data_IF_238468490886
#
_entry.id   IF_238468490886
#
_cell.length_a   1.000
_cell.length_b   1.000
_cell.length_c   1.000
_cell.angle_alpha   90.00
_cell.angle_beta   90.00
_cell.angle_gamma   90.00
#
_symmetry.space_group_name_H-M   'P 1'
#
loop_
_entity.id
_entity.type
_entity.pdbx_description
1 polymer ?
#
# COMPACT_ATOMS: atom_id res chain seq x y z
N UNK A 1 6.03 -5.53 -7.53
CA UNK A 1 6.25 -6.19 -6.17
C UNK A 1 6.17 -5.24 -4.84
N UNK A 2 6.97 -4.68 -5.32
CA UNK A 2 7.56 -3.14 -3.73
C UNK A 2 5.96 -2.90 -3.50
N UNK A 3 5.18 -2.33 -3.75
CA UNK A 3 4.06 -1.62 -3.06
C UNK A 3 3.34 -2.77 -2.37
N UNK A 4 3.32 -3.99 -2.91
CA UNK A 4 2.62 -5.10 -1.98
C UNK A 4 3.17 -5.73 -0.93
N UNK A 5 4.73 -5.43 -0.92
CA UNK A 5 5.19 -5.70 0.44
C UNK A 5 5.62 -5.00 1.21
N UNK A 6 5.55 -3.56 1.05
CA UNK A 6 5.25 -2.21 2.16
C UNK A 6 4.30 -2.24 2.36
N UNK A 7 2.99 -2.43 1.57
CA UNK A 7 1.48 -2.68 1.94
C UNK A 7 1.10 -3.84 3.00
N UNK A 8 1.80 -4.90 2.86
CA UNK A 8 1.59 -5.69 4.09
C UNK A 8 2.78 -5.92 5.10
N UNK A 9 3.79 -4.91 5.01
CA UNK A 9 4.88 -4.86 6.25
C UNK A 9 3.57 -3.76 6.81
N UNK A 10 2.67 -3.14 6.30
CA UNK A 10 2.13 -1.75 7.12
C UNK A 10 0.77 -2.27 7.60
N UNK A 11 0.27 -3.45 7.31
CA UNK A 11 -0.82 -4.38 7.40
C UNK A 11 -1.70 -3.71 6.73
N UNK A 12 -1.67 -3.16 5.83
CA UNK A 12 -2.72 -2.44 5.25
C UNK A 12 -3.63 -3.58 4.59
N UNK A 13 -3.35 -5.07 4.10
CA UNK A 13 -3.48 -5.77 3.47
C UNK A 13 -3.59 -6.86 4.42
N UNK A 14 -4.82 -7.35 4.63
CA UNK A 14 -4.98 -8.89 5.66
C UNK A 14 -5.33 -9.67 5.14
N UNK A 15 -5.67 -9.80 3.88
CA UNK A 15 -6.05 -10.88 3.00
C UNK A 15 -4.98 -11.90 2.30
N UNK A 16 -4.56 -13.36 2.63
CA UNK A 16 -3.72 -14.04 2.48
C UNK A 16 -3.40 -14.28 1.27
N UNK A 17 -4.01 -13.68 0.07
CA UNK A 17 -4.43 -13.95 -1.04
C UNK A 17 -4.17 -12.75 -1.79
N UNK A 18 -2.90 -12.37 -2.68
CA UNK A 18 -2.30 -11.61 -3.43
C UNK A 18 -3.20 -11.17 -5.00
N UNK A 19 -4.66 -11.58 -5.03
CA UNK A 19 -4.96 -11.13 -6.10
C UNK A 19 -5.69 -9.93 -6.03
N UNK A 20 -6.74 -9.79 -6.79
CA UNK A 20 -7.30 -8.72 -6.95
C UNK A 20 -8.27 -8.10 -5.54
N UNK A 21 -8.04 -8.78 -4.96
CA UNK A 21 -9.18 -8.19 -3.95
C UNK A 21 -8.51 -8.10 -3.04
N UNK A 22 -6.95 -8.03 -3.15
CA UNK A 22 -6.04 -7.69 -2.23
C UNK A 22 -6.16 -6.06 -2.54
N UNK A 23 -5.92 -5.67 -3.81
CA UNK A 23 -5.68 -4.96 -4.68
C UNK A 23 -6.87 -3.60 -3.84
N UNK A 24 -8.08 -4.55 -4.21
CA UNK A 24 -9.39 -3.83 -3.76
C UNK A 24 -9.27 -2.88 -2.21
N UNK A 25 -8.80 -4.20 -1.45
CA UNK A 25 -8.75 -4.06 0.15
C UNK A 25 -7.61 -2.67 0.27
N UNK A 26 -6.47 -3.12 -0.51
CA UNK A 26 -5.68 -1.81 -0.55
C UNK A 26 -5.93 -0.45 -1.01
N UNK A 27 -6.52 -0.35 -1.80
CA UNK A 27 -7.26 0.78 -2.39
C UNK A 27 -8.59 0.92 -1.40
N UNK A 28 -9.30 0.36 -0.80
CA UNK A 28 -10.54 0.89 0.33
C UNK A 28 -9.66 1.14 1.84
N UNK A 29 -8.64 0.33 2.26
CA UNK A 29 -7.88 1.51 3.48
C UNK A 29 -6.96 2.52 3.34
N UNK A 30 -6.47 2.47 2.34
CA UNK A 30 -5.55 4.04 1.56
C UNK A 30 -6.55 5.32 1.40
N UNK A 31 -7.94 4.56 0.60
CA UNK A 31 -8.47 5.65 1.04
C UNK A 31 -9.38 6.17 2.20
N UNK A 32 -9.38 5.30 3.33
CA UNK A 32 -9.69 5.92 5.00
C UNK A 32 -8.92 6.36 5.44
N UNK A 33 -7.56 6.36 4.96
CA UNK A 33 -6.29 7.51 5.26
C UNK A 33 -6.25 8.57 4.90
N UNK A 34 -6.31 8.84 3.02
CA UNK A 34 -6.54 10.08 2.98
C UNK A 34 -7.54 10.06 1.84
N UNK A 35 -8.56 10.15 1.94
CA UNK A 35 -9.89 10.47 0.97
C UNK A 35 -9.71 11.63 -0.17
N UNK A 36 -8.74 12.43 0.31
CA UNK A 36 -8.61 13.59 -0.94
C UNK A 36 -7.06 13.69 -1.75
N UNK A 37 -6.43 12.78 -1.41
CA UNK A 37 -5.02 12.54 -2.36
C UNK A 37 -4.43 11.40 -1.94
N UNK A 38 -5.41 10.32 -2.46
CA UNK A 38 -4.64 8.74 -2.21
C UNK A 38 -3.67 8.47 -2.81
N UNK A 39 -3.49 9.40 -3.91
CA UNK A 39 -1.80 9.27 -4.67
C UNK A 39 -0.35 9.31 -4.43
N UNK A 40 -0.40 10.57 -3.05
CA UNK A 40 0.32 10.96 -2.37
C UNK A 40 0.72 9.74 -1.76
N UNK A 41 0.33 8.58 -1.25
CA UNK A 41 0.60 7.68 -0.46
C UNK A 41 1.02 6.67 -1.28
N UNK A 42 0.85 6.35 -2.81
CA UNK A 42 1.61 6.21 -3.64
C UNK A 42 3.02 6.30 -3.63
N UNK A 43 3.35 7.61 -3.95
CA UNK A 43 4.33 8.52 -3.55
C UNK A 43 5.15 8.17 -2.65
N UNK A 44 4.59 8.09 -1.45
CA UNK A 44 5.38 7.92 -0.07
C UNK A 44 5.81 6.41 0.03
N UNK A 45 5.08 5.21 -0.52
CA UNK A 45 5.07 4.26 -0.90
C UNK A 45 6.86 3.67 -1.90
N UNK A 46 6.67 4.29 -2.78
CA UNK A 46 7.91 4.67 -3.63
C UNK A 46 8.90 4.75 -3.08
N UNK A 47 8.78 6.28 -2.14
CA UNK A 47 9.75 6.66 -1.28
C UNK A 47 10.21 5.75 -0.26
N UNK A 48 9.62 4.91 0.35
CA UNK A 48 9.89 3.96 1.44
C UNK A 48 10.51 2.63 0.47
N UNK A 49 10.37 2.01 -0.14
CA UNK A 49 10.78 1.05 -0.95
C UNK A 49 12.57 1.73 -1.34
N UNK A 50 12.30 2.77 -1.48
CA UNK A 50 14.42 3.25 -2.16
C UNK A 50 14.64 3.52 -1.16
N UNK A 51 13.90 3.97 0.29
CA UNK A 51 14.73 3.85 1.38
C UNK A 51 15.50 2.88 2.39
N UNK A 52 14.68 1.67 2.04
CA UNK A 52 15.07 0.53 2.92
C UNK A 52 16.37 -0.41 1.94
N UNK A 53 16.71 0.02 1.37
CA UNK A 53 17.88 -0.46 0.94
C UNK A 53 19.29 0.13 1.34
N UNK A 54 19.18 0.31 2.18
CA UNK A 54 20.54 0.78 3.40
C UNK A 54 20.98 -0.07 4.45
#
# INVERSE_FOLDING_TARGET
VHVNRVARKLGLIQSKTTGWKAVLELTENLKKFDKNDPVKYDFALFGIGVMEKN
#
